data_IF_690196654888
#
_entry.id   IF_690196654888
#
_cell.length_a   1.000
_cell.length_b   1.000
_cell.length_c   1.000
_cell.angle_alpha   90.00
_cell.angle_beta   90.00
_cell.angle_gamma   90.00
#
_symmetry.space_group_name_H-M   'P 1'
#
loop_
_entity.id
_entity.type
_entity.pdbx_description
1 polymer ?
#
# COMPACT_ATOMS: atom_id res chain seq x y z
N UNK A 1 -13.60 2.50 6.96
CA UNK A 1 -12.32 2.58 7.53
C UNK A 1 -11.89 1.72 6.43
N UNK A 2 -10.59 1.92 5.64
CA UNK A 2 -10.21 1.18 4.84
C UNK A 2 -8.46 0.89 5.59
N UNK A 3 -8.70 -0.39 5.57
CA UNK A 3 -7.01 -0.82 6.08
C UNK A 3 -6.25 -1.43 5.17
N UNK A 4 -4.98 -1.36 5.06
CA UNK A 4 -4.56 -1.87 3.78
C UNK A 4 -3.06 -2.05 3.94
N UNK A 5 -1.94 -3.46 3.84
CA UNK A 5 -1.02 -3.37 3.65
C UNK A 5 -0.31 -3.04 2.48
N UNK A 6 0.81 -2.33 2.07
CA UNK A 6 1.58 -1.76 1.42
C UNK A 6 3.01 -1.89 1.61
N UNK A 7 3.59 -2.13 0.07
CA UNK A 7 5.14 -2.85 0.31
C UNK A 7 5.51 -0.99 0.33
N UNK A 8 6.70 -0.28 1.14
CA UNK A 8 7.53 0.35 0.30
C UNK A 8 9.08 0.21 0.71
N UNK A 9 9.64 1.30 -0.70
CA UNK A 9 10.68 1.43 -0.39
C UNK A 9 12.11 2.37 -0.08
N UNK A 10 12.87 2.81 0.10
CA UNK A 10 13.64 4.01 0.70
C UNK A 10 13.75 5.27 -0.29
N UNK A 11 13.78 5.87 0.84
CA UNK A 11 14.19 7.39 0.29
C UNK A 11 15.21 7.45 -1.14
N UNK A 12 14.78 7.79 -2.58
CA UNK A 12 15.90 7.65 -3.56
C UNK A 12 16.23 6.16 -4.07
N UNK A 13 15.43 5.25 -3.79
CA UNK A 13 15.38 3.91 -4.66
C UNK A 13 15.24 4.74 -6.19
N UNK A 14 16.27 4.22 -7.22
CA UNK A 14 15.91 4.61 -8.72
C UNK A 14 14.46 4.02 -9.01
N UNK A 15 13.61 4.36 -10.06
CA UNK A 15 12.67 4.82 -10.41
C UNK A 15 12.31 3.42 -10.78
N UNK A 16 13.54 2.96 -12.32
CA UNK A 16 13.43 1.40 -12.93
C UNK A 16 13.50 -0.11 -11.70
N UNK A 17 13.81 -0.17 -10.53
CA UNK A 17 14.40 -0.62 -9.33
C UNK A 17 12.56 -0.60 -9.14
N UNK A 18 12.19 0.61 -8.81
CA UNK A 18 10.97 0.01 -7.76
C UNK A 18 9.55 -0.10 -9.23
N UNK A 19 9.64 0.13 -10.44
CA UNK A 19 8.70 -0.83 -11.33
C UNK A 19 8.84 -2.05 -11.48
N UNK A 20 10.53 -2.58 -11.48
CA UNK A 20 10.71 -4.21 -12.16
C UNK A 20 9.80 -4.59 -10.46
N UNK A 21 10.34 -4.35 -9.28
CA UNK A 21 9.74 -4.83 -8.20
C UNK A 21 8.15 -4.40 -7.98
N UNK A 22 7.42 -4.05 -8.84
CA UNK A 22 5.73 -3.51 -8.53
C UNK A 22 5.49 -4.41 -9.54
N UNK A 23 6.06 -4.56 -10.72
CA UNK A 23 5.51 -5.61 -11.67
C UNK A 23 5.66 -7.16 -11.14
N UNK A 24 6.99 -7.38 -10.28
CA UNK A 24 7.15 -8.72 -9.81
C UNK A 24 5.92 -9.04 -9.14
N UNK A 25 5.96 -8.29 -8.03
CA UNK A 25 4.87 -7.95 -6.71
C UNK A 25 3.74 -8.23 -7.71
N UNK A 26 3.11 -7.53 -8.87
CA UNK A 26 1.66 -7.48 -8.75
C UNK A 26 1.62 -9.03 -9.80
N UNK A 27 3.04 -9.40 -10.33
CA UNK A 27 2.70 -10.63 -11.01
C UNK A 27 2.57 -12.25 -9.78
N UNK A 28 3.23 -12.01 -8.93
CA UNK A 28 3.00 -12.52 -7.72
C UNK A 28 1.50 -12.29 -6.74
N UNK A 29 1.06 -11.51 -6.74
CA UNK A 29 -0.66 -11.38 -6.24
C UNK A 29 -1.71 -11.95 -7.55
N UNK A 30 -1.44 -12.28 -8.16
CA UNK A 30 -1.88 -12.85 -9.47
C UNK A 30 -1.84 -14.16 -9.32
N UNK A 31 -0.74 -14.43 -8.90
CA UNK A 31 -0.62 -16.23 -9.24
C UNK A 31 -2.14 -16.77 -7.65
N UNK A 32 -2.37 -17.44 -8.45
CA UNK A 32 -3.74 -18.68 -7.52
C UNK A 32 -3.42 -18.81 -6.40
N UNK A 33 -2.44 -19.48 -6.00
CA UNK A 33 -2.23 -19.92 -4.62
C UNK A 33 -1.78 -18.78 -3.98
N UNK A 34 -1.26 -18.20 -4.07
CA UNK A 34 -0.87 -16.35 -3.58
C UNK A 34 -2.31 -15.89 -3.13
N UNK A 35 -3.14 -15.81 -4.25
CA UNK A 35 -4.58 -15.39 -4.12
C UNK A 35 -5.20 -15.63 -3.00
N UNK A 36 -5.00 -16.92 -3.04
CA UNK A 36 -6.20 -17.87 -2.18
C UNK A 36 -5.39 -18.04 -0.75
N UNK A 37 -4.47 -17.94 -0.98
CA UNK A 37 -3.55 -17.37 0.64
C UNK A 37 -3.92 -16.38 1.40
N UNK A 38 -3.55 -15.15 0.43
CA UNK A 38 -4.64 -14.05 1.28
C UNK A 38 -6.06 -13.70 1.07
N UNK A 39 -6.78 -14.39 0.63
CA UNK A 39 -8.28 -14.76 1.03
C UNK A 39 -8.59 -15.55 2.16
N UNK A 40 -7.73 -16.42 2.39
CA UNK A 40 -8.17 -17.10 3.39
C UNK A 40 -7.42 -16.50 4.83
N UNK A 41 -7.08 -15.62 4.87
CA UNK A 41 -6.65 -14.53 5.85
C UNK A 41 -7.80 -13.62 6.20
N UNK A 42 -8.92 -13.35 5.08
CA UNK A 42 -9.37 -12.48 5.03
C UNK A 42 -8.69 -11.00 4.35
N UNK A 43 -7.83 -11.09 3.47
CA UNK A 43 -7.08 -10.06 2.67
C UNK A 43 -7.71 -10.24 0.97
N UNK A 44 -7.40 -8.87 0.56
CA UNK A 44 -7.60 -8.96 -0.86
C UNK A 44 -6.06 -8.58 -1.24
N UNK A 45 -5.93 -9.31 -2.19
CA UNK A 45 -4.54 -8.82 -3.54
C UNK A 45 -4.96 -7.83 -3.91
N UNK A 46 -4.57 -6.81 -4.33
CA UNK A 46 -4.98 -5.44 -5.30
C UNK A 46 -3.69 -5.05 -5.73
N UNK A 47 -3.51 -5.66 -6.95
CA UNK A 47 -2.51 -5.22 -8.38
C UNK A 47 -2.76 -4.02 -8.37
N UNK A 48 -1.67 -2.98 -8.16
CA UNK A 48 -1.96 -1.15 -8.61
C UNK A 48 -0.73 -0.98 -9.11
N UNK A 49 -0.71 0.40 -9.43
CA UNK A 49 0.97 1.09 -9.93
C UNK A 49 1.21 2.02 -8.85
N UNK A 50 2.61 2.14 -9.02
CA UNK A 50 2.92 2.40 -8.28
C UNK A 50 2.44 4.42 -7.63
N UNK A 51 1.88 4.80 -9.07
CA UNK A 51 1.46 5.84 -8.58
C UNK A 51 0.07 6.00 -8.23
N UNK A 52 -0.64 4.91 -8.31
CA UNK A 52 -2.03 4.79 -7.73
C UNK A 52 -2.04 4.19 -6.49
N UNK A 53 -0.77 3.67 -5.67
CA UNK A 53 -0.50 3.48 -4.41
C UNK A 53 -0.06 4.66 -3.13
N UNK A 54 0.77 5.64 -3.75
CA UNK A 54 1.67 6.65 -4.03
C UNK A 54 0.24 7.95 -3.73
N UNK A 55 -0.77 7.67 -4.66
CA UNK A 55 -1.82 8.51 -4.27
C UNK A 55 -2.55 8.39 -3.04
N UNK A 56 -2.91 6.78 -3.00
CA UNK A 56 -3.89 6.41 -1.73
C UNK A 56 -2.88 6.98 -0.19
N UNK A 57 -1.43 6.23 -0.14
CA UNK A 57 -0.94 6.71 0.91
C UNK A 57 -0.99 8.17 1.60
N UNK A 58 -0.82 9.32 0.46
CA UNK A 58 -1.02 10.58 0.26
C UNK A 58 -2.59 10.88 1.08
N UNK A 59 -3.41 10.66 0.30
CA UNK A 59 -4.80 10.87 0.47
C UNK A 59 -5.49 10.64 2.04
N UNK A 60 -5.01 9.39 2.53
CA UNK A 60 -4.94 8.54 3.68
C UNK A 60 -4.28 9.53 4.81
N UNK A 61 -3.03 10.14 4.65
CA UNK A 61 -1.79 10.40 5.70
C UNK A 61 -2.72 12.39 5.74
N UNK A 62 -3.40 12.90 4.32
CA UNK A 62 -3.72 14.04 4.38
C UNK A 62 -5.29 14.02 5.51
N UNK A 63 -5.88 13.09 5.34
CA UNK A 63 -7.75 12.93 6.04
C UNK A 63 -6.91 12.47 7.46
N UNK A 64 -6.18 11.38 7.68
CA UNK A 64 -6.13 10.62 9.04
C UNK A 64 -5.02 11.89 9.78
N UNK A 65 -4.12 12.37 9.28
CA UNK A 65 -3.06 13.49 9.87
C UNK A 65 -4.45 14.57 10.20
N UNK A 66 -5.16 15.01 9.33
CA UNK A 66 -5.91 15.94 8.95
C UNK A 66 -6.43 16.23 10.49
N UNK A 67 -7.76 14.82 10.94
CA UNK A 67 -8.60 14.25 11.88
C UNK A 67 -7.49 14.59 13.30
N UNK A 68 -6.91 13.85 13.44
CA UNK A 68 -5.49 13.78 14.22
C UNK A 68 -5.16 15.21 14.76
N UNK A 69 -5.16 16.21 14.29
CA UNK A 69 -4.66 17.85 14.37
C UNK A 69 -5.71 18.19 14.82
N UNK A 70 -6.87 18.07 14.43
CA UNK A 70 -8.29 19.03 14.66
C UNK A 70 -8.89 18.00 16.34
N UNK A 71 -8.48 17.10 16.13
CA UNK A 71 -8.62 16.36 17.92
C UNK A 71 -7.49 16.60 19.02
N UNK A 72 -6.50 17.18 18.44
CA UNK A 72 -5.51 17.04 19.12
C UNK A 72 -4.81 15.64 20.00
N UNK A 73 -5.07 15.08 18.82
CA UNK A 73 -5.02 13.35 19.19
C UNK A 73 -3.14 13.32 19.28
N UNK A 74 -2.06 13.14 20.26
CA UNK A 74 -1.47 12.53 20.17
C UNK A 74 -0.60 10.76 21.04
N UNK A 75 0.47 10.66 20.29
CA UNK A 75 0.85 9.65 21.01
C UNK A 75 2.03 9.55 22.28
N UNK A 76 1.40 9.08 23.14
CA UNK A 76 1.60 9.37 24.84
C UNK A 76 3.68 8.65 24.74
#
# INVERSE_FOLDING_TARGET
>A
MRHYVGIFGPPGLPTEVAEKLNKEINEILRDPDVDKAFKAQGDLPTPVSLETFAQTVSSDAKIWGGLAREMNLSTN
#
